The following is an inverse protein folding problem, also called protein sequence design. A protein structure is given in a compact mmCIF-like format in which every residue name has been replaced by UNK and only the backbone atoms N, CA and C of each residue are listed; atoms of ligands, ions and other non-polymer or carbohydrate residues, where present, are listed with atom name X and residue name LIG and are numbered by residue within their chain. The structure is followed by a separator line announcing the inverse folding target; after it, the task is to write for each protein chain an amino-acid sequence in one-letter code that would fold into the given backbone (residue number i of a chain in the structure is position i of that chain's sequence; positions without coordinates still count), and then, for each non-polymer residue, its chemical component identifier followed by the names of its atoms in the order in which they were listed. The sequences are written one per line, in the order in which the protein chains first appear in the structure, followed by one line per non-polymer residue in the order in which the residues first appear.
data_IF_853336921040
#
_entry.id   IF_853336921040
#
_cell.length_a   1.000
_cell.length_b   1.000
_cell.length_c   1.000
_cell.angle_alpha   90.00
_cell.angle_beta   90.00
_cell.angle_gamma   90.00
#
_symmetry.space_group_name_H-M   'P 1'
#
loop_
_entity.id
_entity.type
_entity.pdbx_description
1 polymer ?
#
# COMPACT_ATOMS: atom_id res chain seq x y z
N UNK A 1 -25.19 -18.12 -0.72
CA UNK A 1 -24.64 -17.79 -0.67
C UNK A 1 -23.71 -17.57 -2.74
N UNK A 2 -24.48 -16.57 -3.60
CA UNK A 2 -23.68 -16.55 -4.74
C UNK A 2 -22.54 -15.82 -4.82
N UNK A 3 -21.53 -16.63 -5.04
CA UNK A 3 -20.15 -16.61 -5.35
C UNK A 3 -20.09 -15.14 -6.38
N UNK A 4 -20.12 -14.03 -6.82
CA UNK A 4 -20.14 -13.13 -8.05
C UNK A 4 -18.47 -13.45 -8.40
N UNK A 5 -18.35 -14.06 -9.40
CA UNK A 5 -17.18 -14.29 -10.28
C UNK A 5 -16.84 -13.33 -11.13
N UNK A 6 -15.68 -12.46 -11.63
CA UNK A 6 -15.24 -12.05 -12.89
C UNK A 6 -14.16 -12.79 -13.71
N UNK A 7 -14.95 -12.31 -14.69
CA UNK A 7 -13.71 -13.88 -15.90
C UNK A 7 -12.69 -12.70 -16.80
N UNK A 8 -11.74 -12.70 -16.73
CA UNK A 8 -10.28 -12.04 -17.33
C UNK A 8 -10.45 -12.83 -18.34
N UNK A 9 -10.46 -12.68 -19.47
CA UNK A 9 -10.45 -12.94 -20.90
C UNK A 9 -9.22 -11.92 -21.83
N UNK A 10 -9.23 -10.64 -21.50
CA UNK A 10 -7.93 -10.28 -22.25
C UNK A 10 -6.77 -9.86 -21.83
N UNK A 11 -5.49 -10.58 -22.28
CA UNK A 11 -4.24 -10.67 -21.37
C UNK A 11 -3.56 -9.94 -22.68
N UNK A 12 -3.66 -9.41 -23.84
CA UNK A 12 -2.98 -8.63 -24.82
C UNK A 12 -1.87 -7.76 -24.26
N UNK A 13 -2.16 -6.99 -23.00
CA UNK A 13 -1.36 -6.06 -22.47
C UNK A 13 -0.41 -6.72 -20.95
N UNK A 14 -0.32 -8.02 -21.29
CA UNK A 14 0.34 -8.46 -20.10
C UNK A 14 1.58 -7.66 -20.31
N UNK A 15 2.67 -7.79 -19.36
CA UNK A 15 3.97 -7.12 -19.18
C UNK A 15 4.58 -7.87 -17.99
N UNK A 16 5.80 -8.06 -17.91
CA UNK A 16 7.03 -8.86 -17.09
C UNK A 16 7.64 -7.16 -16.48
N UNK A 17 7.09 -7.52 -15.12
CA UNK A 17 7.95 -6.55 -14.09
C UNK A 17 9.31 -6.75 -13.84
N UNK A 18 10.41 -6.22 -13.71
CA UNK A 18 11.70 -6.63 -13.28
C UNK A 18 11.68 -6.54 -11.49
N UNK A 19 12.33 -7.68 -11.08
CA UNK A 19 12.14 -8.12 -9.59
C UNK A 19 12.79 -6.78 -8.81
N UNK A 20 13.50 -5.97 -9.46
CA UNK A 20 14.07 -4.53 -8.31
C UNK A 20 12.85 -4.02 -8.51
N UNK A 21 12.34 -3.88 -9.50
CA UNK A 21 10.86 -2.66 -10.02
C UNK A 21 9.74 -3.42 -9.01
N UNK A 22 9.73 -4.35 -8.87
CA UNK A 22 8.73 -5.34 -8.40
C UNK A 22 8.97 -4.94 -6.64
N UNK A 23 9.97 -5.15 -6.33
CA UNK A 23 10.10 -4.64 -4.64
C UNK A 23 10.09 -3.23 -4.73
N UNK A 24 10.66 -2.29 -5.52
CA UNK A 24 10.07 -0.70 -4.68
C UNK A 24 9.13 -0.44 -5.24
N UNK A 25 8.08 -0.78 -6.10
CA UNK A 25 6.44 -0.39 -6.36
C UNK A 25 5.72 -1.06 -4.73
N UNK A 26 6.72 -2.60 -4.19
CA UNK A 26 5.60 -2.69 -3.36
C UNK A 26 6.51 -1.77 -2.03
N UNK A 27 7.27 -1.66 -1.66
CA UNK A 27 7.48 -0.60 -1.09
C UNK A 27 6.62 0.68 -0.85
N UNK A 28 6.47 1.61 -2.48
CA UNK A 28 5.75 2.29 -2.48
C UNK A 28 3.99 2.23 -2.03
N UNK A 29 3.56 1.40 -2.48
CA UNK A 29 2.86 0.79 -2.40
C UNK A 29 2.07 0.81 -0.62
N UNK A 30 3.44 0.33 0.32
CA UNK A 30 3.17 0.39 1.25
C UNK A 30 2.97 1.56 1.79
N UNK A 31 4.11 2.80 1.48
CA UNK A 31 4.19 4.34 1.73
C UNK A 31 2.50 4.85 1.72
N UNK A 32 2.25 4.76 0.91
CA UNK A 32 1.29 5.28 0.01
C UNK A 32 -0.45 4.77 0.88
N UNK A 33 -0.48 3.60 1.38
CA UNK A 33 -1.08 2.80 2.08
C UNK A 33 -1.33 3.24 3.45
N UNK A 34 0.03 3.48 4.23
CA UNK A 34 0.24 4.56 5.52
C UNK A 34 0.08 6.03 5.31
N UNK A 35 0.20 6.63 4.50
CA UNK A 35 0.06 7.86 4.16
C UNK A 35 1.37 8.04 4.65
N UNK A 36 2.39 7.61 4.49
CA UNK A 36 4.18 7.90 4.68
C UNK A 36 4.60 8.92 3.57
N UNK A 37 4.86 10.17 3.90
CA UNK A 37 5.50 10.73 3.21
C UNK A 37 7.31 10.30 3.01
N UNK A 38 7.83 10.10 3.97
CA UNK A 38 9.40 9.98 4.12
C UNK A 38 9.29 8.52 2.69
N UNK A 39 8.69 7.50 3.28
CA UNK A 39 8.81 6.18 2.71
C UNK A 39 8.37 6.48 0.78
N UNK A 40 7.53 7.32 0.58
CA UNK A 40 7.14 7.63 -0.81
C UNK A 40 8.06 8.21 -1.42
N UNK A 41 8.66 8.93 -0.91
CA UNK A 41 9.92 9.87 -1.37
C UNK A 41 11.31 9.13 -1.51
N UNK A 42 11.17 8.23 -0.74
CA UNK A 42 12.46 6.95 -0.67
C UNK A 42 12.29 6.10 -1.87
N UNK A 43 10.58 5.31 -1.73
CA UNK A 43 10.43 4.54 -3.20
C UNK A 43 10.75 4.79 -4.31
N UNK A 44 10.68 6.29 -4.78
CA UNK A 44 10.47 7.13 -5.45
C UNK A 44 12.04 6.90 -6.30
N UNK A 45 12.88 7.30 -5.90
CA UNK A 45 14.43 7.46 -5.87
C UNK A 45 14.83 5.78 -6.19
N UNK A 46 14.18 5.02 -5.35
CA UNK A 46 14.74 3.53 -5.51
C UNK A 46 14.26 2.73 -6.54
N UNK A 47 12.81 3.70 -7.03
CA UNK A 47 12.05 3.44 -8.81
C UNK A 47 12.98 3.03 -9.73
N UNK A 48 13.75 4.82 -9.46
CA UNK A 48 14.44 5.40 -10.49
C UNK A 48 13.53 6.30 -11.19
N UNK A 49 13.18 6.89 -10.52
CA UNK A 49 11.78 7.99 -10.83
C UNK A 49 12.48 9.11 -10.27
N UNK A 50 12.96 10.55 -11.46
CA UNK A 50 13.72 11.50 -11.44
C UNK A 50 12.95 12.85 -10.98
N UNK A 51 12.65 13.54 -10.14
CA UNK A 51 11.96 14.34 -10.00
C UNK A 51 13.18 15.73 -9.58
N UNK A 52 12.43 17.21 -10.22
CA UNK A 52 13.04 17.98 -9.68
C UNK A 52 11.80 18.98 -9.10
N UNK A 53 11.97 18.80 -7.53
CA UNK A 53 11.21 19.91 -6.54
C UNK A 53 11.80 21.41 -6.96
N UNK A 54 10.51 21.74 -7.09
CA UNK A 54 10.38 23.55 -7.21
C UNK A 54 9.58 24.25 -5.89
N UNK A 55 9.98 23.20 -4.76
CA UNK A 55 9.15 23.31 -3.25
C UNK A 55 10.04 23.73 -2.34
N UNK A 56 10.06 24.56 -1.47
CA UNK A 56 11.35 24.93 -0.55
C UNK A 56 10.63 24.31 0.80
N UNK A 57 8.99 23.88 0.85
CA UNK A 57 8.88 23.80 1.94
C UNK A 57 7.64 22.25 1.99
N UNK A 58 7.64 21.69 3.04
CA UNK A 58 7.13 20.23 2.76
C UNK A 58 7.08 19.70 1.35
N UNK A 59 8.69 19.05 1.14
CA UNK A 59 8.96 18.55 -0.34
C UNK A 59 8.46 16.98 -0.03
N UNK A 60 8.49 15.98 0.82
CA UNK A 60 7.82 15.03 1.20
C UNK A 60 6.54 14.69 1.30
N UNK A 61 5.67 15.83 1.49
CA UNK A 61 3.93 15.41 1.42
C UNK A 61 3.98 16.20 0.01
N UNK A 62 4.11 16.89 -0.60
CA UNK A 62 4.28 17.14 -1.89
C UNK A 62 4.64 15.84 -3.08
N UNK A 63 5.70 15.01 -2.47
CA UNK A 63 6.00 13.99 -3.13
C UNK A 63 4.92 12.48 -2.76
N UNK A 64 4.53 12.44 -1.94
CA UNK A 64 3.38 11.50 -1.07
C UNK A 64 2.15 11.82 -2.23
N UNK A 65 1.48 13.06 -2.50
CA UNK A 65 0.64 13.35 -3.02
C UNK A 65 0.74 13.33 -4.89
N UNK A 66 2.21 13.48 -4.89
CA UNK A 66 2.31 13.39 -6.27
C UNK A 66 2.41 11.61 -6.26
N UNK A 67 2.76 10.50 -5.77
CA UNK A 67 3.05 9.64 -5.31
C UNK A 67 1.18 8.45 -5.92
N UNK A 68 0.63 9.46 -4.89
CA UNK A 68 -1.00 8.98 -4.75
C UNK A 68 -1.64 9.35 -6.19
N UNK A 69 -1.51 10.24 -6.58
CA UNK A 69 -1.98 11.36 -7.77
C UNK A 69 -1.54 9.84 -8.78
N UNK A 70 -0.14 9.59 -8.98
CA UNK A 70 0.29 8.46 -10.42
C UNK A 70 -0.54 7.59 -9.94
N UNK A 71 -0.11 6.40 -8.83
CA UNK A 71 -0.57 5.38 -8.52
C UNK A 71 -1.29 4.69 -7.84
N UNK A 72 -1.79 5.39 -6.48
CA UNK A 72 -3.55 4.99 -6.43
C UNK A 72 -4.84 5.65 -7.41
N UNK A 73 -5.65 4.22 -7.10
CA UNK A 73 -6.80 5.15 -7.56
C UNK A 73 -7.85 5.82 -6.81
N UNK A 74 -7.19 6.26 -5.56
CA UNK A 74 -8.08 6.90 -4.40
C UNK A 74 -8.18 8.13 -4.92
N UNK A 75 -9.36 8.96 -4.63
CA UNK A 75 -9.66 10.60 -5.25
C UNK A 75 -9.59 11.28 -3.57
N UNK A 76 -9.31 12.28 -3.53
CA UNK A 76 -9.34 13.11 -2.36
C UNK A 76 -10.41 13.49 -1.90
N UNK A 77 -11.35 13.66 -0.70
CA UNK A 77 -12.62 13.99 -0.22
C UNK A 77 -12.88 15.22 -1.36
N UNK A 78 -14.11 14.98 -2.20
CA UNK A 78 -14.32 16.29 -2.70
C UNK A 78 -14.52 16.48 -4.13
N UNK A 79 -13.30 15.58 -4.23
CA UNK A 79 -12.95 15.43 -5.43
C UNK A 79 -13.51 14.48 -6.81
N UNK A 80 -13.74 14.96 -7.82
CA UNK A 80 -14.75 14.30 -8.35
C UNK A 80 -13.30 13.67 -9.56
N UNK A 81 -12.93 14.37 -9.96
CA UNK A 81 -11.73 13.82 -10.99
C UNK A 81 -10.35 14.94 -10.80
N UNK A 82 -9.58 14.24 -11.18
CA UNK A 82 -8.29 14.55 -10.90
C UNK A 82 -7.22 15.37 -12.47
N UNK A 83 -7.68 16.77 -12.51
CA UNK A 83 -7.02 17.28 -13.18
C UNK A 83 -5.42 17.95 -13.00
N UNK A 84 -4.85 16.49 -13.98
CA UNK A 84 -3.03 16.99 -13.59
C UNK A 84 -2.35 18.42 -13.80
N UNK A 85 -3.88 19.34 -14.13
CA UNK A 85 -3.17 20.86 -14.80
C UNK A 85 -3.91 21.81 -14.37
N UNK A 86 -4.84 21.95 -13.13
CA UNK A 86 -5.53 22.29 -12.44
C UNK A 86 -3.65 23.55 -11.90
N UNK A 87 -4.48 24.79 -11.38
CA UNK A 87 -3.34 25.90 -10.94
C UNK A 87 -3.60 24.98 -9.12
N UNK A 88 -2.13 25.00 -8.55
CA UNK A 88 -1.94 24.30 -7.26
C UNK A 88 -1.99 22.73 -7.38
N UNK A 89 -1.56 21.95 -8.77
CA UNK A 89 -1.47 21.17 -8.94
C UNK A 89 -0.08 20.64 -8.10
N UNK A 90 0.16 19.09 -7.78
CA UNK A 90 1.74 18.47 -7.00
C UNK A 90 2.70 18.53 -8.73
N UNK A 91 1.75 18.03 -9.88
CA UNK A 91 2.67 18.26 -11.27
C UNK A 91 3.71 19.92 -11.50
N UNK A 92 2.49 20.85 -11.24
CA UNK A 92 3.42 22.48 -10.92
C UNK A 92 4.47 22.48 -9.88
N UNK A 93 4.85 21.84 -9.30
CA UNK A 93 5.82 21.94 -7.97
C UNK A 93 6.82 21.03 -8.25
N UNK A 94 6.20 19.38 -9.21
CA UNK A 94 7.08 18.59 -9.50
C UNK A 94 7.29 18.17 -10.46
N UNK A 95 8.39 18.43 -11.68
CA UNK A 95 8.84 18.30 -12.58
C UNK A 95 9.31 16.76 -12.88
N UNK A 96 8.45 15.96 -13.24
CA UNK A 96 9.16 14.73 -13.70
C UNK A 96 10.24 14.58 -15.34
N UNK A 97 11.50 14.21 -14.39
CA UNK A 97 12.48 14.19 -15.89
C UNK A 97 13.32 13.33 -16.36
N UNK A 98 12.77 11.82 -15.26
CA UNK A 98 13.06 10.45 -15.92
C UNK A 98 12.51 9.94 -15.24
N UNK A 99 11.62 8.99 -15.93
CA UNK A 99 10.62 7.97 -15.32
C UNK A 99 10.85 6.35 -16.13
N UNK A 100 11.00 5.48 -15.49
CA UNK A 100 11.86 3.99 -16.29
C UNK A 100 9.94 3.72 -17.00
N UNK A 101 10.92 3.13 -18.28
CA UNK A 101 10.01 2.97 -19.05
C UNK A 101 9.11 1.85 -18.67
N UNK A 102 9.37 0.73 -17.87
CA UNK A 102 8.22 -0.64 -17.34
C UNK A 102 7.47 -0.15 -16.41
N UNK A 103 7.82 1.25 -15.52
CA UNK A 103 6.66 1.72 -15.08
C UNK A 103 5.54 2.39 -15.39
N UNK A 104 5.65 2.53 -17.02
CA UNK A 104 4.37 2.98 -17.33
C UNK A 104 3.35 2.20 -17.74
N UNK A 105 3.80 0.75 -18.13
CA UNK A 105 2.98 0.33 -17.96
C UNK A 105 1.73 -0.15 -16.63
N UNK A 106 2.44 0.02 -15.34
CA UNK A 106 1.57 0.10 -14.06
C UNK A 106 0.63 1.40 -14.30
N UNK A 107 1.06 2.68 -14.62
CA UNK A 107 1.41 3.95 -14.70
C UNK A 107 -0.15 4.21 -15.13
N UNK A 108 -0.16 3.55 -16.77
CA UNK A 108 -1.22 3.63 -17.55
C UNK A 108 -2.41 2.38 -16.95
N UNK A 109 -2.11 1.42 -16.40
CA UNK A 109 -3.03 0.49 -15.51
C UNK A 109 -3.61 0.99 -13.99
N UNK A 110 -2.98 1.61 -13.63
CA UNK A 110 -3.92 2.69 -12.21
C UNK A 110 -4.49 3.59 -12.65
N UNK A 111 -4.31 4.18 -13.73
CA UNK A 111 -5.39 5.52 -14.28
C UNK A 111 -6.27 4.91 -14.89
N UNK A 112 -6.51 3.73 -15.95
CA UNK A 112 -7.55 2.90 -16.56
C UNK A 112 -8.37 3.03 -15.16
N UNK A 113 -7.79 1.64 -13.92
CA UNK A 113 -8.66 1.81 -13.03
C UNK A 113 -9.34 2.88 -12.28
N UNK A 114 -8.40 3.52 -12.04
CA UNK A 114 -9.48 5.11 -11.84
C UNK A 114 -10.13 5.31 -12.60
N UNK A 115 -9.92 5.78 -13.61
CA UNK A 115 -11.19 5.99 -14.75
C UNK A 115 -12.57 5.27 -14.50
N UNK A 116 -12.34 3.72 -14.71
CA UNK A 116 -13.51 3.00 -14.31
C UNK A 116 -13.86 2.84 -12.97
N UNK A 117 -13.52 3.34 -11.89
CA UNK A 117 -13.70 3.30 -10.68
C UNK A 117 -14.89 4.81 -10.79
N UNK A 118 -14.37 5.13 -11.08
CA UNK A 118 -15.03 6.92 -10.96
C UNK A 118 -16.16 6.80 -11.79
N UNK A 119 -15.75 5.85 -13.31
CA UNK A 119 -17.36 5.63 -13.68
C UNK A 119 -17.93 5.12 -13.35
N UNK A 120 -17.98 3.82 -12.25
CA UNK A 120 -18.76 3.20 -11.51
C UNK A 120 -19.33 3.72 -10.27
N UNK A 121 -18.77 5.50 -9.93
CA UNK A 121 -19.36 6.06 -9.17
C UNK A 121 -18.24 5.50 -7.52
N UNK A 122 -17.26 4.91 -7.32
CA UNK A 122 -16.71 4.37 -6.49
C UNK A 122 -15.22 5.17 -6.06
N UNK A 123 -15.75 5.48 -5.18
CA UNK A 123 -13.92 6.12 -4.53
C UNK A 123 -13.38 4.82 -3.73
N UNK A 124 -12.11 4.41 -4.56
CA UNK A 124 -11.53 3.28 -3.84
C UNK A 124 -9.96 4.01 -4.18
N UNK A 125 -9.06 2.83 -2.99
CA UNK A 125 -7.89 2.77 -3.12
C UNK A 125 -6.98 1.80 -3.50
N UNK A 126 -6.24 1.68 -4.39
CA UNK A 126 -5.56 0.11 -4.66
C UNK A 126 -4.21 0.17 -3.98
N UNK A 127 -3.38 1.39 -3.94
CA UNK A 127 -2.67 1.03 -2.38
C UNK A 127 -3.25 -0.08 -1.38
N UNK A 128 -4.23 1.15 -0.65
CA UNK A 128 -4.89 0.40 0.39
C UNK A 128 -4.74 -0.85 0.37
N UNK A 129 -5.16 -1.80 -0.64
CA UNK A 129 -6.22 -3.04 -0.77
C UNK A 129 -4.96 -3.79 -1.55
N UNK A 130 -3.82 -3.28 -2.08
CA UNK A 130 -2.67 -4.17 -2.88
C UNK A 130 -1.98 -4.08 -1.42
N UNK A 131 -1.98 -3.25 -0.66
CA UNK A 131 -1.16 -3.36 0.76
C UNK A 131 -1.25 -5.04 1.43
N UNK A 132 -2.08 -5.72 1.12
CA UNK A 132 -1.30 -7.63 1.92
C UNK A 132 -0.48 -8.03 1.14
N UNK A 133 -0.74 -7.70 -0.63
CA UNK A 133 0.09 -8.64 -2.08
C UNK A 133 1.47 -7.77 -2.16
N UNK A 134 1.28 -6.37 -1.46
CA UNK A 134 3.11 -6.00 -1.09
C UNK A 134 3.73 -6.43 -0.40
N UNK A 135 3.08 -6.63 1.00
CA UNK A 135 3.90 -7.00 2.02
C UNK A 135 4.26 -8.14 2.27
N UNK A 136 3.16 -8.96 1.25
CA UNK A 136 3.95 -10.73 0.92
C UNK A 136 5.07 -10.29 0.42
N UNK A 137 4.68 -9.64 -0.46
CA UNK A 137 6.51 -9.71 -1.99
C UNK A 137 7.18 -9.48 -1.47
N UNK A 138 7.20 -8.13 -0.11
CA UNK A 138 8.29 -8.13 0.49
C UNK A 138 8.89 -9.28 1.31
N UNK A 139 8.00 -9.77 2.56
CA UNK A 139 8.16 -10.22 3.59
C UNK A 139 9.03 -11.80 2.86
N UNK A 140 8.57 -12.50 1.42
CA UNK A 140 9.05 -12.97 0.71
C UNK A 140 10.65 -12.88 -0.17
N UNK A 141 10.78 -11.74 -0.47
CA UNK A 141 12.34 -10.81 -1.17
C UNK A 141 13.10 -10.83 0.48
N UNK A 142 12.88 -11.49 1.76
CA UNK A 142 13.03 -11.12 3.16
C UNK A 142 13.73 -9.41 3.65
N UNK A 143 12.67 -9.00 3.22
CA UNK A 143 12.57 -7.30 2.72
C UNK A 143 11.90 -6.82 3.92
N UNK A 144 11.22 -7.95 4.96
CA UNK A 144 9.78 -7.31 5.53
C UNK A 144 9.85 -8.53 6.40
N UNK A 145 9.78 -7.81 7.79
CA UNK A 145 10.02 -8.89 9.61
C UNK A 145 8.48 -9.39 9.50
N UNK A 146 8.63 -10.60 10.04
CA UNK A 146 7.30 -11.38 10.11
C UNK A 146 6.05 -10.82 10.97
N UNK A 147 6.26 -9.52 11.95
CA UNK A 147 5.73 -9.64 12.58
C UNK A 147 4.49 -8.58 11.97
N UNK A 148 4.49 -8.01 10.73
CA UNK A 148 3.34 -7.15 9.95
C UNK A 148 2.30 -8.48 9.34
N UNK A 149 3.11 -9.42 8.93
CA UNK A 149 2.07 -10.39 8.47
C UNK A 149 0.73 -11.24 9.33
N UNK A 150 1.10 -11.42 10.76
CA UNK A 150 0.80 -12.49 11.66
C UNK A 150 -0.51 -11.26 12.32
N UNK A 151 -0.35 -9.75 11.88
CA UNK A 151 -1.41 -9.07 12.30
C UNK A 151 -2.48 -8.29 11.15
N UNK A 152 -1.87 -8.77 9.79
CA UNK A 152 -2.49 -8.53 8.61
C UNK A 152 -3.61 -10.51 8.15
N UNK A 153 -2.93 -11.12 8.62
CA UNK A 153 -3.28 -12.39 8.35
C UNK A 153 -5.01 -12.31 9.10
N UNK A 154 -4.89 -11.62 10.50
CA UNK A 154 -5.66 -11.54 11.37
C UNK A 154 -6.67 -11.05 11.21
N UNK A 155 -6.73 -9.83 10.80
CA UNK A 155 -7.65 -8.37 9.63
C UNK A 155 -8.03 -9.66 8.74
N UNK A 156 -7.76 -10.02 7.44
CA UNK A 156 -7.64 -11.22 6.54
C UNK A 156 -9.04 -11.72 7.05
N UNK A 157 -8.53 -12.56 8.10
CA UNK A 157 -9.44 -13.72 8.03
C UNK A 157 -10.71 -13.30 9.04
N UNK A 158 -10.44 -12.04 9.58
CA UNK A 158 -11.69 -11.59 10.11
C UNK A 158 -12.51 -10.61 9.39
N UNK A 159 -12.33 -10.21 8.42
CA UNK A 159 -12.68 -9.42 7.20
C UNK A 159 -13.04 -10.62 6.11
N UNK A 160 -12.38 -11.38 5.72
CA UNK A 160 -12.62 -12.17 4.79
C UNK A 160 -13.38 -13.33 5.38
N UNK A 161 -14.77 -13.91 5.16
CA UNK A 161 -15.25 -15.50 5.57
C UNK A 161 -14.16 -16.63 4.97
N UNK A 162 -12.96 -16.55 4.32
CA UNK A 162 -12.88 -17.92 3.77
C UNK A 162 -12.58 -18.43 4.77
N UNK A 163 -13.12 -19.72 4.56
CA UNK A 163 -12.59 -20.86 5.92
C UNK A 163 -11.12 -22.07 5.15
N UNK A 164 -10.43 -21.17 3.99
CA UNK A 164 -9.47 -21.87 3.14
C UNK A 164 -8.31 -22.24 3.78
N UNK A 165 -7.94 -21.04 4.84
CA UNK A 165 -6.80 -21.48 5.87
C UNK A 165 -6.66 -22.05 6.87
N UNK A 166 -6.67 -23.24 7.58
CA UNK A 166 -6.95 -24.38 8.33
C UNK A 166 -5.41 -24.56 8.75
N UNK A 167 -4.58 -23.54 9.66
CA UNK A 167 -3.60 -23.90 10.28
C UNK A 167 -3.47 -25.23 10.72
N UNK A 168 -2.84 -26.17 10.85
CA UNK A 168 -2.56 -27.57 12.05
C UNK A 168 -2.66 -26.97 13.28
N UNK A 169 -3.76 -27.99 13.89
CA UNK A 169 -3.76 -27.91 15.06
C UNK A 169 -4.45 -26.59 15.94
N UNK A 170 -5.31 -26.58 16.63
CA UNK A 170 -5.96 -25.60 17.44
C UNK A 170 -5.01 -25.22 18.91
N UNK A 171 -3.77 -25.87 19.19
CA UNK A 171 -3.33 -25.89 19.75
C UNK A 171 -2.36 -25.15 19.70
N UNK A 172 -1.71 -24.48 18.79
CA UNK A 172 -0.71 -23.62 18.36
C UNK A 172 -1.08 -21.93 18.57
N UNK A 173 -2.50 -22.12 18.13
CA UNK A 173 -3.36 -20.76 18.74
C UNK A 173 -3.36 -20.04 19.44
N UNK A 174 -3.17 -20.59 20.57
CA UNK A 174 -3.65 -19.99 21.80
C UNK A 174 -2.19 -19.86 22.40
N UNK A 175 -1.24 -20.96 22.04
CA UNK A 175 -0.08 -20.31 22.47
C UNK A 175 0.46 -19.33 22.10
N UNK A 176 0.72 -18.97 20.84
CA UNK A 176 1.35 -17.87 20.12
C UNK A 176 0.91 -16.24 21.13
N UNK A 177 -1.05 -16.27 20.98
CA UNK A 177 -1.29 -15.49 21.55
C UNK A 177 -1.06 -15.12 22.91
N UNK A 178 -0.86 -16.23 23.95
CA UNK A 178 -0.80 -16.15 25.10
C UNK A 178 0.61 -16.16 26.10
N UNK A 179 1.56 -16.10 24.97
CA UNK A 179 2.80 -16.76 25.46
C UNK A 179 3.93 -15.71 24.63
N UNK A 180 3.87 -15.17 24.04
CA UNK A 180 4.83 -14.67 22.70
C UNK A 180 4.40 -13.01 23.16
N UNK A 181 3.12 -12.13 22.60
CA UNK A 181 3.32 -11.04 22.66
C UNK A 181 3.28 -10.74 24.02
N UNK A 182 3.17 -11.30 24.92
CA UNK A 182 3.60 -10.60 26.70
C UNK A 182 5.04 -10.44 26.77
N UNK A 183 5.82 -11.81 26.46
CA UNK A 183 7.29 -11.98 26.31
C UNK A 183 8.01 -10.70 25.86
N UNK A 184 7.35 -10.43 24.45
CA UNK A 184 8.36 -9.20 23.59
C UNK A 184 7.58 -7.96 24.20
N UNK A 185 6.33 -7.80 24.70
CA UNK A 185 5.89 -6.44 25.32
C UNK A 185 7.22 -6.14 26.78
N UNK A 186 7.34 -7.03 27.31
CA UNK A 186 8.74 -6.55 28.49
C UNK A 186 10.02 -6.32 27.96
N UNK A 187 10.78 -7.01 27.25
CA UNK A 187 11.81 -6.81 26.47
C UNK A 187 12.09 -5.37 25.76
N UNK A 188 10.82 -4.47 25.20
CA UNK A 188 10.99 -3.42 24.36
C UNK A 188 10.90 -2.25 25.79
N UNK A 189 10.70 -2.90 26.76
CA UNK A 189 10.77 -1.74 28.07
C UNK A 189 9.03 -0.59 28.04
N UNK A 190 8.05 -1.24 27.19
CA UNK A 190 6.87 -0.52 27.47
C UNK A 190 5.96 -1.27 28.31
N UNK A 191 6.49 -0.44 29.92
CA UNK A 191 5.84 -0.60 31.12
C UNK A 191 4.55 -0.23 30.75
N UNK A 192 3.17 -1.01 31.31
CA UNK A 192 1.97 -0.97 31.40
C UNK A 192 1.48 -0.03 32.73
N UNK A 193 1.42 1.22 32.19
CA UNK A 193 0.17 1.83 32.79
C UNK A 193 -1.02 1.42 33.55
N UNK A 194 -0.94 0.63 34.53
CA UNK A 194 -2.40 0.71 35.06
C UNK A 194 -2.74 1.51 35.89
N UNK A 195 -3.83 2.30 34.81
CA UNK A 195 -4.55 2.55 35.55
C UNK A 195 -6.24 1.66 35.83
N UNK A 196 -6.58 1.39 37.17
CA UNK A 196 -7.89 2.04 37.66
C UNK A 196 -8.05 1.73 39.09
N UNK A 197 -9.10 2.32 39.93
CA UNK A 197 -9.85 1.97 40.79
C UNK A 197 -9.52 2.88 42.21
N UNK A 198 -10.10 4.03 42.51
CA UNK A 198 -11.26 4.24 42.86
C UNK A 198 -11.94 3.10 43.54
N UNK A 199 -12.56 3.36 44.90
CA UNK A 199 -12.89 2.32 46.09
C UNK A 199 -12.23 0.98 46.32
#
# INVERSE_FOLDING_TARGET
MFVTQVALLDYGQVKDLPANLRFGYAELVLAMADNDPIGATKSFKDLGIKTLSKCDKNEDQEMLKLAQTMFDTGLPPGVTTLQPFSEGSSLEKFSVEGFPEELFSILRTVHLLRGLSVGLGLNYSCAKQWRPIAEETLHRAGRLKDFYLLLNCIEIFLNCGDSRYRPESSSSKTRILQEIIPQEMMNLGVEKDREHGIF
#
